data_IF_123295735363
#
_entry.id   IF_123295735363
#
_cell.length_a   1.000
_cell.length_b   1.000
_cell.length_c   1.000
_cell.angle_alpha   90.00
_cell.angle_beta   90.00
_cell.angle_gamma   90.00
#
_symmetry.space_group_name_H-M   'P 1'
#
loop_
_entity.id
_entity.type
_entity.pdbx_description
1 polymer ?
#
# COMPACT_ATOMS: atom_id res chain seq x y z
N UNK A 1 -7.42 17.43 18.45
CA UNK A 1 -8.00 17.39 17.61
C UNK A 1 -8.66 15.37 17.80
N UNK A 2 -9.93 15.42 17.46
CA UNK A 2 -10.17 14.11 17.37
C UNK A 2 -10.65 13.73 15.54
N UNK A 3 -9.70 12.70 14.82
CA UNK A 3 -9.86 12.14 13.85
C UNK A 3 -10.49 11.10 13.28
N UNK A 4 -11.01 11.08 12.76
CA UNK A 4 -11.69 9.42 11.82
C UNK A 4 -11.27 8.85 10.72
N UNK A 5 -10.68 7.73 10.67
CA UNK A 5 -9.30 7.51 9.53
C UNK A 5 -10.72 6.53 9.34
N UNK A 6 -10.86 6.65 7.97
CA UNK A 6 -11.89 5.35 7.14
C UNK A 6 -11.05 4.85 6.12
N UNK A 7 -11.30 3.42 6.28
CA UNK A 7 -10.53 2.08 5.54
C UNK A 7 -12.01 1.77 4.64
N UNK A 8 -11.47 0.63 4.04
CA UNK A 8 -12.24 -0.35 3.70
C UNK A 8 -11.48 -1.58 3.57
N UNK A 9 -11.99 -3.08 4.32
CA UNK A 9 -11.13 -4.37 3.87
C UNK A 9 -11.04 -4.83 2.76
N UNK A 10 -10.68 -4.16 1.94
CA UNK A 10 -10.47 -4.69 0.03
C UNK A 10 -8.85 -5.04 0.28
N UNK A 11 -8.09 -5.06 0.96
CA UNK A 11 -6.52 -5.12 0.97
C UNK A 11 -6.13 -4.36 2.33
N UNK A 12 -4.63 -5.22 2.28
CA UNK A 12 -3.78 -5.11 3.57
C UNK A 12 -3.02 -3.43 3.40
N UNK A 13 -3.21 -3.08 2.41
CA UNK A 13 -2.30 -1.58 1.80
C UNK A 13 -3.56 -0.75 2.15
N UNK A 14 -4.53 -0.21 2.08
CA UNK A 14 -5.18 1.08 2.65
C UNK A 14 -5.55 0.88 4.27
N UNK A 15 -5.57 -0.33 4.86
CA UNK A 15 -5.49 -0.35 6.57
C UNK A 15 -4.15 -0.19 6.78
N UNK A 16 -2.93 -0.58 6.52
CA UNK A 16 -1.59 -0.53 6.39
C UNK A 16 -1.04 1.47 6.51
N UNK A 17 -1.75 2.08 5.74
CA UNK A 17 -1.73 3.36 5.56
C UNK A 17 -2.57 4.05 6.49
N UNK A 18 -3.79 3.71 7.10
CA UNK A 18 -4.43 4.11 7.85
C UNK A 18 -3.99 4.22 9.03
N UNK A 19 -3.53 2.92 9.38
CA UNK A 19 -2.93 2.62 10.61
C UNK A 19 -1.47 3.58 10.81
N UNK A 20 -0.73 3.65 9.69
CA UNK A 20 0.35 4.62 9.63
C UNK A 20 -0.13 6.40 10.38
N UNK A 21 -1.45 6.63 9.28
CA UNK A 21 -1.50 8.04 10.08
C UNK A 21 -2.20 7.86 11.09
N UNK A 22 -2.62 7.11 11.94
CA UNK A 22 -3.10 6.88 13.57
C UNK A 22 -2.05 6.85 14.36
N UNK A 23 -0.48 6.01 13.77
CA UNK A 23 0.60 6.22 14.79
C UNK A 23 0.97 8.12 14.75
N UNK A 24 0.68 8.32 13.49
CA UNK A 24 1.78 10.00 13.56
C UNK A 24 0.65 10.96 13.81
N UNK A 25 -0.75 10.93 14.15
CA UNK A 25 -1.91 11.69 14.99
C UNK A 25 -1.54 11.34 16.06
N UNK A 26 -1.29 10.52 16.85
CA UNK A 26 -1.11 9.98 18.45
C UNK A 26 -0.06 10.20 18.73
N UNK A 27 1.21 10.59 17.42
CA UNK A 27 2.61 10.96 18.39
C UNK A 27 2.49 12.29 18.42
N UNK A 28 1.40 13.38 18.03
CA UNK A 28 0.98 14.54 18.03
C UNK A 28 0.14 14.92 18.74
N UNK A 29 -0.27 14.01 19.97
CA UNK A 29 -1.21 13.92 20.53
C UNK A 29 -2.40 14.15 20.46
N UNK A 30 -3.06 13.67 19.52
CA UNK A 30 -4.09 13.93 19.01
C UNK A 30 -4.93 12.85 18.90
N UNK A 31 -6.27 12.47 18.82
CA UNK A 31 -7.19 11.15 18.97
C UNK A 31 -7.18 10.77 17.45
N UNK A 32 -7.23 9.66 17.29
CA UNK A 32 -7.34 8.91 15.57
C UNK A 32 -8.08 7.59 16.05
N UNK A 33 -9.11 7.40 15.21
CA UNK A 33 -9.70 5.99 15.29
C UNK A 33 -9.48 5.65 13.56
N UNK A 34 -9.46 4.43 13.21
CA UNK A 34 -9.62 3.79 12.08
C UNK A 34 -11.03 3.01 11.78
N UNK A 35 -11.72 2.91 11.06
CA UNK A 35 -13.06 2.45 10.80
C UNK A 35 -12.99 1.70 9.73
N UNK A 36 -13.51 1.06 9.69
CA UNK A 36 -14.22 0.11 8.50
C UNK A 36 -14.97 0.59 7.97
N UNK A 37 -15.55 1.13 6.84
CA UNK A 37 -16.62 2.35 6.32
C UNK A 37 -17.94 0.76 6.24
N UNK A 38 -17.22 -0.14 6.00
CA UNK A 38 -18.28 -1.45 5.50
C UNK A 38 -19.03 -1.90 6.21
N UNK A 39 -18.45 -1.97 7.80
CA UNK A 39 -18.70 -1.91 8.98
C UNK A 39 -19.94 -1.39 9.65
N UNK A 40 -20.31 -0.52 9.36
CA UNK A 40 -21.76 0.15 9.20
C UNK A 40 -22.64 -0.25 8.84
N UNK A 41 -22.56 -0.92 7.71
CA UNK A 41 -23.63 -1.57 7.15
C UNK A 41 -23.91 -2.88 7.99
N UNK A 42 -25.03 -3.68 6.77
CA UNK A 42 -25.80 -4.88 7.67
C UNK A 42 -24.73 -5.51 8.30
N UNK A 43 -24.99 -6.32 8.89
CA UNK A 43 -24.03 -7.35 9.80
C UNK A 43 -23.20 -8.45 8.44
N UNK A 44 -21.84 -8.28 8.39
CA UNK A 44 -21.22 -8.91 7.87
C UNK A 44 -20.97 -8.24 6.17
N UNK A 45 -21.69 -7.16 6.37
CA UNK A 45 -21.34 -6.48 4.80
C UNK A 45 -19.48 -6.33 4.58
N UNK A 46 -18.59 -5.82 5.41
CA UNK A 46 -17.29 -5.78 5.26
C UNK A 46 -16.38 -7.18 5.33
N UNK A 47 -17.14 -7.84 5.73
CA UNK A 47 -16.75 -9.64 5.54
C UNK A 47 -16.66 -10.49 3.87
N UNK A 48 -18.18 -9.70 3.35
CA UNK A 48 -18.56 -9.89 2.66
C UNK A 48 -17.82 -9.41 0.99
N UNK A 49 -17.67 -8.00 1.06
CA UNK A 49 -16.87 -7.18 0.62
C UNK A 49 -15.65 -7.86 0.41
N UNK A 50 -15.06 -7.56 0.99
CA UNK A 50 -13.70 -7.84 1.10
C UNK A 50 -13.26 -8.97 1.22
N UNK A 51 -14.23 -10.46 1.35
CA UNK A 51 -14.06 -11.49 0.78
C UNK A 51 -14.42 -11.82 -1.15
N UNK A 52 -15.04 -11.00 -1.15
CA UNK A 52 -15.14 -10.76 -2.82
C UNK A 52 -14.59 -10.45 -3.83
N UNK A 53 -13.66 -9.30 -3.15
CA UNK A 53 -12.16 -8.95 -3.41
C UNK A 53 -11.50 -9.60 -3.44
N UNK A 54 -11.06 -10.24 -2.35
CA UNK A 54 -10.04 -11.43 -2.50
C UNK A 54 -10.50 -12.21 -3.62
N UNK A 55 -11.24 -13.12 -3.37
CA UNK A 55 -11.33 -14.46 -4.40
C UNK A 55 -11.24 -13.19 -5.58
N UNK A 56 -12.00 -12.74 -6.36
CA UNK A 56 -11.74 -12.11 -7.77
C UNK A 56 -10.14 -11.91 -7.84
N UNK A 57 -9.80 -11.12 -7.24
CA UNK A 57 -8.20 -10.99 -7.53
C UNK A 57 -7.34 -12.41 -7.17
N UNK A 58 -8.01 -13.12 -6.54
CA UNK A 58 -7.03 -14.06 -6.41
C UNK A 58 -7.48 -15.58 -7.04
N UNK A 59 -8.62 -15.26 -7.76
CA UNK A 59 -8.82 -16.80 -8.34
C UNK A 59 -8.87 -16.35 -10.02
N UNK A 60 -9.42 -15.03 -10.58
CA UNK A 60 -9.81 -14.59 -11.62
C UNK A 60 -8.69 -13.10 -11.85
N UNK A 61 -7.32 -12.92 -11.65
CA UNK A 61 -6.65 -12.12 -12.11
C UNK A 61 -7.20 -10.75 -13.35
N UNK A 62 -7.29 -12.12 -14.38
CA UNK A 62 -7.82 -11.20 -15.56
C UNK A 62 -9.00 -10.62 -15.64
N UNK A 63 -9.70 -11.60 -14.89
CA UNK A 63 -11.42 -10.69 -14.72
C UNK A 63 -11.19 -9.62 -13.65
N UNK A 64 -10.58 -9.18 -12.45
CA UNK A 64 -10.16 -7.94 -12.15
C UNK A 64 -9.75 -6.95 -13.07
N UNK A 65 -8.79 -7.12 -14.03
CA UNK A 65 -7.86 -6.43 -15.45
C UNK A 65 -9.20 -6.01 -15.95
N UNK A 66 -9.80 -6.87 -16.67
CA UNK A 66 -11.52 -6.39 -17.45
C UNK A 66 -12.29 -5.49 -16.88
N UNK A 67 -12.54 -5.77 -15.51
CA UNK A 67 -13.03 -4.96 -14.43
C UNK A 67 -12.83 -3.54 -14.00
N UNK A 68 -11.17 -3.91 -14.33
CA UNK A 68 -10.75 -2.55 -14.30
C UNK A 68 -10.79 -1.29 -15.54
N UNK A 69 -10.38 -1.82 -16.35
CA UNK A 69 -11.06 -1.40 -17.90
C UNK A 69 -12.47 -0.78 -18.27
N UNK A 70 -13.07 -1.89 -17.79
CA UNK A 70 -14.73 -1.27 -17.81
C UNK A 70 -14.74 -0.02 -17.23
N UNK A 71 -14.40 0.63 -15.36
CA UNK A 71 -14.11 1.36 -14.90
C UNK A 71 -14.14 2.19 -15.66
N UNK A 72 -12.47 2.69 -16.37
CA UNK A 72 -11.97 3.38 -17.13
C UNK A 72 -12.83 3.77 -18.09
N UNK A 73 -13.63 2.73 -18.71
CA UNK A 73 -14.79 3.40 -19.89
C UNK A 73 -15.95 4.19 -18.97
N UNK A 74 -16.49 3.37 -18.06
CA UNK A 74 -17.83 4.20 -17.59
C UNK A 74 -17.39 5.26 -16.42
N UNK A 75 -16.32 5.60 -16.57
CA UNK A 75 -15.86 7.17 -16.17
C UNK A 75 -15.95 8.02 -16.96
N UNK A 76 -15.75 8.20 -18.51
CA UNK A 76 -15.89 9.15 -19.70
C UNK A 76 -17.74 9.38 -19.62
N UNK A 77 -18.40 8.47 -18.92
CA UNK A 77 -19.99 8.88 -18.49
C UNK A 77 -20.03 9.87 -17.61
N UNK A 78 -21.40 11.25 -18.02
CA UNK A 78 -21.46 12.41 -17.15
C UNK A 78 -21.84 11.52 -16.12
N UNK A 79 -22.55 10.53 -15.83
CA UNK A 79 -23.41 10.36 -14.33
C UNK A 79 -22.40 9.55 -13.60
N UNK A 80 -23.12 9.49 -12.30
CA UNK A 80 -21.80 8.62 -10.99
C UNK A 80 -22.06 7.00 -11.30
N UNK A 81 -20.97 6.72 -10.77
CA UNK A 81 -21.02 5.33 -11.25
C UNK A 81 -22.61 4.39 -9.75
N UNK A 82 -22.32 3.20 -10.46
CA UNK A 82 -23.09 2.07 -9.70
C UNK A 82 -22.38 1.89 -8.19
N UNK A 83 -21.26 1.80 -7.91
CA UNK A 83 -20.37 1.82 -7.12
C UNK A 83 -20.50 3.47 -6.29
N UNK A 84 -20.83 4.28 -6.68
CA UNK A 84 -21.14 5.70 -5.67
C UNK A 84 -22.46 5.00 -4.87
N UNK A 85 -23.51 5.24 -5.96
CA UNK A 85 -24.82 4.90 -5.26
C UNK A 85 -24.83 3.92 -4.12
N UNK A 86 -23.73 2.83 -4.25
CA UNK A 86 -23.66 1.51 -2.98
C UNK A 86 -23.13 2.04 -2.17
N UNK A 87 -22.52 3.31 -2.30
CA UNK A 87 -21.38 3.55 -0.94
C UNK A 87 -22.11 4.81 -0.65
N UNK A 88 -23.25 5.54 -1.32
CA UNK A 88 -24.00 6.55 -0.46
C UNK A 88 -24.81 6.35 0.31
N UNK A 89 -25.49 4.93 0.24
CA UNK A 89 -26.64 3.53 1.30
C UNK A 89 -25.77 3.99 2.59
N UNK A 90 -24.50 4.02 3.03
CA UNK A 90 -23.92 4.49 4.57
C UNK A 90 -23.78 5.96 4.71
N UNK A 91 -24.11 6.81 4.06
CA UNK A 91 -23.86 8.18 4.17
C UNK A 91 -24.75 8.51 5.62
N UNK A 92 -26.17 7.80 5.80
CA UNK A 92 -26.54 8.73 7.43
C UNK A 92 -25.96 7.93 8.40
N UNK A 93 -25.51 6.66 8.34
CA UNK A 93 -25.06 6.20 9.43
C UNK A 93 -24.22 6.66 9.56
N UNK A 94 -22.87 6.76 8.69
CA UNK A 94 -21.70 7.80 8.45
C UNK A 94 -21.65 9.00 9.68
N UNK A 95 -22.94 9.36 8.97
CA UNK A 95 -23.30 10.55 9.68
C UNK A 95 -23.40 10.81 11.19
N UNK A 96 -24.37 10.18 11.72
CA UNK A 96 -24.56 9.98 12.88
C UNK A 96 -23.61 9.19 13.59
N UNK A 97 -22.70 8.57 13.23
CA UNK A 97 -21.49 8.08 13.92
C UNK A 97 -20.69 9.18 14.14
N UNK A 98 -20.43 10.16 13.18
CA UNK A 98 -19.14 11.35 13.61
C UNK A 98 -19.92 12.23 14.64
N UNK A 99 -21.16 12.41 14.27
CA UNK A 99 -22.05 13.51 15.26
C UNK A 99 -21.59 13.00 16.65
N UNK A 100 -22.30 11.45 17.02
CA UNK A 100 -22.21 10.79 18.47
C UNK A 100 -20.71 10.57 19.14
N UNK A 101 -19.70 10.57 17.76
CA UNK A 101 -18.68 10.50 18.71
C UNK A 101 -17.69 11.97 18.26
N UNK A 102 -18.62 13.08 18.15
CA UNK A 102 -17.52 14.56 18.14
C UNK A 102 -15.86 14.32 17.60
N UNK A 103 -16.04 13.99 16.00
CA UNK A 103 -15.05 14.16 15.23
C UNK A 103 -14.88 15.63 14.87
N UNK A 104 -13.85 15.86 14.52
CA UNK A 104 -13.20 17.56 13.98
C UNK A 104 -13.24 17.50 12.70
N UNK A 105 -12.44 16.56 12.28
CA UNK A 105 -11.81 16.07 10.66
C UNK A 105 -12.20 14.18 10.62
N UNK A 106 -12.36 14.02 9.43
CA UNK A 106 -12.24 12.84 8.69
C UNK A 106 -11.11 12.52 7.53
N UNK A 107 -10.48 11.61 7.72
CA UNK A 107 -9.40 10.93 6.66
C UNK A 107 -9.90 10.26 5.68
N UNK A 108 -9.95 9.31 4.70
CA UNK A 108 -10.03 8.08 4.21
C UNK A 108 -8.81 7.92 2.91
N UNK A 109 -8.66 6.65 3.28
CA UNK A 109 -7.19 6.14 2.40
C UNK A 109 -8.42 4.87 1.43
N UNK A 110 -9.24 5.42 1.26
CA UNK A 110 -9.99 4.67 0.14
C UNK A 110 -10.82 5.02 -0.10
N UNK A 111 -10.99 4.44 -1.68
CA UNK A 111 -12.12 5.60 -2.56
C UNK A 111 -13.34 5.14 -2.27
N UNK A 112 -14.00 4.10 -1.61
CA UNK A 112 -15.27 3.63 -1.04
C UNK A 112 -16.23 4.88 0.09
N UNK A 113 -15.33 4.83 1.19
CA UNK A 113 -15.02 6.00 1.99
C UNK A 113 -15.30 7.37 1.47
N UNK A 114 -14.44 7.84 0.41
CA UNK A 114 -14.96 9.25 -0.18
C UNK A 114 -15.97 9.51 -0.85
N UNK A 115 -16.36 8.57 -1.83
CA UNK A 115 -17.68 8.43 -2.30
C UNK A 115 -19.05 8.39 -1.20
N UNK A 116 -18.67 8.28 -0.28
CA UNK A 116 -19.72 8.27 1.52
C UNK A 116 -19.85 9.75 1.48
N UNK A 117 -18.42 10.44 1.56
CA UNK A 117 -18.32 11.03 2.04
C UNK A 117 -18.66 12.41 1.31
N UNK A 118 -18.45 12.20 -0.24
CA UNK A 118 -19.09 12.78 -1.30
C UNK A 118 -20.47 13.29 -1.61
N UNK A 119 -21.20 12.05 -1.40
CA UNK A 119 -22.53 12.34 -0.73
C UNK A 119 -23.34 13.03 0.35
N UNK A 120 -22.42 12.68 1.73
CA UNK A 120 -22.36 13.41 2.67
C UNK A 120 -22.77 14.83 2.51
N UNK A 121 -21.50 15.26 1.98
CA UNK A 121 -21.17 16.98 1.63
C UNK A 121 -22.67 17.16 0.66
N UNK A 122 -22.88 16.81 -0.40
CA UNK A 122 -24.14 17.20 -1.38
C UNK A 122 -25.55 16.90 -0.66
N UNK A 123 -25.57 16.41 0.52
CA UNK A 123 -26.88 16.23 1.53
C UNK A 123 -26.35 17.36 2.72
N UNK A 124 -25.33 18.11 2.70
CA UNK A 124 -25.46 19.07 3.78
C UNK A 124 -25.50 18.40 5.70
N UNK A 125 -24.84 16.67 5.27
CA UNK A 125 -24.44 15.84 6.78
C UNK A 125 -23.38 15.67 6.78
N UNK A 126 -22.11 16.36 6.04
CA UNK A 126 -20.92 16.24 6.35
C UNK A 126 -20.63 18.32 6.58
N UNK A 127 -20.22 18.70 7.75
CA UNK A 127 -19.97 19.72 8.44
C UNK A 127 -17.88 20.26 8.41
N UNK A 128 -17.37 19.02 9.37
CA UNK A 128 -16.05 19.15 9.13
C UNK A 128 -15.07 18.54 8.01
N UNK A 129 -14.33 18.76 8.26
CA UNK A 129 -13.08 19.00 6.58
C UNK A 129 -12.77 17.31 6.60
N UNK A 130 -12.83 16.96 5.25
CA UNK A 130 -12.61 16.05 5.00
C UNK A 130 -11.14 15.73 3.52
N UNK A 131 -10.03 15.18 3.86
CA UNK A 131 -9.12 14.54 3.46
C UNK A 131 -8.89 13.10 2.83
N UNK A 132 -9.08 13.26 1.27
CA UNK A 132 -9.07 11.72 1.02
C UNK A 132 -7.19 11.14 0.44
N UNK A 133 -6.50 10.29 0.68
CA UNK A 133 -5.26 9.90 0.82
C UNK A 133 -5.35 8.62 -0.20
N UNK A 134 -4.78 8.93 -1.47
CA UNK A 134 -4.68 8.09 -2.28
C UNK A 134 -3.41 7.17 -2.24
N UNK A 135 -3.69 5.79 -2.50
CA UNK A 135 -2.73 4.72 -1.51
C UNK A 135 -2.05 4.02 -2.98
N UNK A 136 -2.55 4.33 -4.65
CA UNK A 136 -1.66 4.51 -5.18
C UNK A 136 -1.38 4.81 -5.99
N UNK A 137 0.14 4.75 -7.45
CA UNK A 137 0.75 5.76 -7.90
C UNK A 137 0.24 5.97 -9.24
N UNK A 138 -1.02 6.14 -9.14
CA UNK A 138 -1.96 6.15 -10.34
C UNK A 138 -3.05 6.70 -9.88
N UNK A 139 -3.96 7.67 -10.92
CA UNK A 139 -5.39 7.87 -10.57
C UNK A 139 -6.63 6.43 -10.97
N UNK A 140 -6.56 5.78 -9.88
CA UNK A 140 -7.70 4.96 -10.20
C UNK A 140 -9.21 5.70 -10.75
N UNK A 141 -10.09 4.60 -11.67
CA UNK A 141 -11.09 4.49 -11.49
C UNK A 141 -12.57 5.35 -10.56
N UNK A 142 -13.22 6.55 -10.78
CA UNK A 142 -13.96 6.94 -9.69
C UNK A 142 -13.54 8.07 -8.93
N UNK A 143 -12.23 8.19 -8.90
CA UNK A 143 -11.41 9.04 -7.60
C UNK A 143 -12.40 10.83 -8.05
N UNK A 144 -12.49 10.92 -9.80
CA UNK A 144 -13.27 12.00 -10.28
C UNK A 144 -14.77 12.30 -9.41
N UNK A 145 -14.75 11.36 -9.03
CA UNK A 145 -16.74 11.04 -8.70
C UNK A 145 -16.78 11.85 -7.23
N UNK A 146 -15.56 12.01 -6.77
CA UNK A 146 -15.60 11.99 -5.48
C UNK A 146 -15.46 13.60 -5.23
N UNK A 147 -15.57 14.23 -3.78
CA UNK A 147 -15.20 15.57 -3.68
C UNK A 147 -14.97 16.23 -2.06
N UNK A 148 -14.41 15.62 -2.05
CA UNK A 148 -13.13 16.01 -0.79
C UNK A 148 -12.39 17.31 -0.53
N UNK A 149 -11.87 17.96 0.28
CA UNK A 149 -11.58 19.12 0.47
C UNK A 149 -10.22 19.08 0.19
N UNK A 150 -9.23 18.31 0.33
CA UNK A 150 -8.39 17.71 -0.45
C UNK A 150 -8.22 16.56 -0.88
N UNK A 151 -6.98 15.93 -1.70
CA UNK A 151 -6.69 15.20 -2.07
C UNK A 151 -4.99 14.79 -1.71
N UNK A 152 -4.32 13.99 -1.21
CA UNK A 152 -2.86 13.63 -0.53
C UNK A 152 -2.68 12.67 -1.76
N UNK A 153 -1.83 13.23 -2.90
CA UNK A 153 -1.49 12.56 -3.65
C UNK A 153 0.01 11.83 -3.42
N UNK A 154 0.52 10.74 -4.05
CA UNK A 154 1.69 9.96 -3.52
C UNK A 154 2.84 10.47 -4.04
N UNK A 155 2.89 11.22 -5.31
CA UNK A 155 4.08 12.57 -5.93
C UNK A 155 3.69 13.37 -6.82
N UNK A 156 4.19 14.62 -6.81
CA UNK A 156 4.00 15.68 -7.45
C UNK A 156 3.98 15.81 -9.06
N UNK A 157 4.45 15.09 -9.50
CA UNK A 157 4.53 14.27 -11.00
C UNK A 157 2.88 13.62 -11.24
N UNK A 158 2.37 12.95 -10.02
CA UNK A 158 0.51 12.34 -10.56
C UNK A 158 -0.02 13.69 -10.52
N UNK A 159 0.14 14.81 -10.40
CA UNK A 159 -0.86 16.32 -10.15
C UNK A 159 -1.59 16.30 -11.79
N UNK A 160 -0.79 16.41 -12.14
CA UNK A 160 -1.54 15.97 -13.63
C UNK A 160 -2.30 15.25 -14.35
N UNK A 161 -1.96 14.24 -13.66
CA UNK A 161 -2.81 12.69 -14.12
C UNK A 161 -4.02 12.79 -13.70
N UNK A 162 -4.38 13.12 -12.17
CA UNK A 162 -5.10 13.18 -11.08
C UNK A 162 -6.01 14.44 -11.63
N UNK A 163 -5.56 15.35 -11.95
CA UNK A 163 -6.23 16.83 -13.06
C UNK A 163 -6.67 16.60 -14.28
N UNK A 164 -6.08 15.91 -14.85
CA UNK A 164 -6.85 14.85 -16.29
C UNK A 164 -7.93 14.15 -16.11
N UNK A 165 -8.19 13.50 -14.76
CA UNK A 165 -9.20 13.08 -14.04
C UNK A 165 -9.92 13.67 -13.84
N UNK A 166 -10.19 15.04 -13.84
CA UNK A 166 -11.26 16.21 -13.25
C UNK A 166 -10.97 16.30 -11.90
N UNK A 167 -10.47 16.03 -10.90
CA UNK A 167 -10.20 16.57 -9.77
C UNK A 167 -9.13 18.17 -9.56
N UNK A 168 -9.93 19.40 -9.26
CA UNK A 168 -9.41 20.30 -9.21
C UNK A 168 -7.78 20.31 -8.66
N UNK A 169 -6.79 20.72 -9.66
CA UNK A 169 -5.08 20.65 -9.10
C UNK A 169 -5.13 21.97 -7.42
N UNK A 170 -5.80 22.49 -7.70
CA UNK A 170 -5.71 23.07 -6.18
C UNK A 170 -5.71 22.15 -4.38
N UNK A 171 -6.87 21.56 -4.99
CA UNK A 171 -6.71 20.41 -3.99
C UNK A 171 -5.95 19.53 -3.95
N UNK A 172 -5.08 19.16 -4.88
CA UNK A 172 -4.14 18.01 -4.78
C UNK A 172 -2.83 18.56 -4.49
N UNK A 173 -2.58 17.66 -3.13
CA UNK A 173 -1.45 17.94 -2.34
C UNK A 173 -0.33 16.43 -2.28
N UNK A 174 0.68 16.69 -2.83
CA UNK A 174 1.93 15.55 -2.85
C UNK A 174 2.75 15.49 -1.88
N UNK A 175 1.72 15.35 -0.96
CA UNK A 175 2.38 14.73 0.70
C UNK A 175 3.03 13.45 0.83
N UNK A 176 2.58 12.54 -0.27
CA UNK A 176 2.73 10.92 -0.08
C UNK A 176 1.93 10.32 0.59
N UNK A 177 1.96 9.20 0.78
CA UNK A 177 1.59 7.80 1.34
C UNK A 177 1.77 7.80 2.14
N UNK A 178 1.33 7.93 3.41
CA UNK A 178 1.83 7.47 5.11
C UNK A 178 2.52 6.15 5.14
N UNK A 179 3.65 6.04 5.65
CA UNK A 179 3.65 5.03 6.30
C UNK A 179 4.28 4.88 7.82
N UNK A 180 4.23 3.53 8.18
CA UNK A 180 4.15 3.76 9.97
C UNK A 180 5.96 4.36 9.89
N UNK A 181 6.37 5.13 11.18
CA UNK A 181 7.40 5.16 11.54
C UNK A 181 8.09 4.76 11.53
N UNK A 182 7.88 3.54 11.82
CA UNK A 182 9.59 2.00 11.83
C UNK A 182 9.47 2.03 10.79
N UNK A 183 9.44 2.47 9.48
CA UNK A 183 10.08 2.38 7.84
C UNK A 183 11.41 3.52 7.79
N UNK A 184 11.32 4.96 8.92
CA UNK A 184 11.87 5.86 8.17
C UNK A 184 13.12 5.90 9.31
N UNK A 185 12.79 5.66 10.37
CA UNK A 185 13.71 5.06 11.59
C UNK A 185 14.98 4.50 11.50
N UNK A 186 16.08 5.22 11.51
CA UNK A 186 17.30 4.50 11.18
C UNK A 186 17.35 3.29 11.77
N UNK A 187 17.88 2.21 11.40
CA UNK A 187 18.53 1.28 12.14
C UNK A 187 19.98 0.10 11.21
N UNK A 188 20.97 -0.30 12.19
CA UNK A 188 21.65 -0.98 11.87
C UNK A 188 21.08 -2.31 11.18
N UNK A 189 21.80 -2.36 10.35
CA UNK A 189 21.27 -4.03 9.80
C UNK A 189 21.97 -5.03 10.07
N UNK A 190 23.26 -5.44 10.82
CA UNK A 190 23.79 -6.21 11.53
C UNK A 190 22.70 -6.60 12.61
N UNK A 191 22.20 -5.45 13.76
CA UNK A 191 21.51 -5.55 15.57
C UNK A 191 20.31 -5.81 14.74
N UNK A 192 19.55 -5.37 13.26
CA UNK A 192 18.44 -6.36 13.04
C UNK A 192 18.35 -7.39 12.69
N UNK A 193 19.23 -7.56 12.10
CA UNK A 193 19.69 -9.33 11.88
C UNK A 193 19.90 -10.28 12.64
N UNK A 194 20.87 -9.56 14.13
CA UNK A 194 20.91 -10.52 14.94
C UNK A 194 19.61 -10.10 15.71
N UNK A 195 18.75 -9.52 16.00
CA UNK A 195 17.47 -9.46 16.39
C UNK A 195 16.66 -10.47 15.99
N UNK A 196 16.40 -10.53 14.77
CA UNK A 196 15.64 -11.70 13.82
C UNK A 196 16.52 -13.00 13.69
N UNK A 197 17.53 -13.16 14.39
CA UNK A 197 17.92 -14.74 14.32
C UNK A 197 18.95 -14.80 12.92
N UNK A 198 19.29 -13.97 12.41
CA UNK A 198 19.83 -14.03 10.95
C UNK A 198 21.42 -13.68 10.71
N UNK A 199 22.01 -14.70 9.81
CA UNK A 199 23.65 -14.07 9.56
C UNK A 199 23.72 -12.47 9.63
N UNK A 200 24.18 -12.02 10.28
CA UNK A 200 24.77 -11.04 10.03
C UNK A 200 25.63 -10.31 8.35
N UNK A 201 26.66 -11.01 8.11
CA UNK A 201 27.21 -10.17 7.57
C UNK A 201 26.80 -11.27 5.27
N UNK A 202 26.18 -12.09 5.63
CA UNK A 202 25.23 -12.48 4.71
C UNK A 202 24.43 -11.81 3.83
N UNK A 203 24.57 -12.11 2.47
CA UNK A 203 23.69 -11.26 1.58
C UNK A 203 21.96 -11.40 1.74
N UNK A 204 21.00 -10.94 1.94
CA UNK A 204 20.06 -11.45 2.45
C UNK A 204 18.57 -10.96 1.35
N UNK A 205 18.09 -11.86 1.14
CA UNK A 205 17.23 -11.97 -0.04
C UNK A 205 15.56 -11.67 0.72
N UNK A 206 14.77 -10.36 0.65
CA UNK A 206 13.38 -10.79 1.10
C UNK A 206 12.48 -10.88 0.42
N UNK A 207 11.75 -11.74 0.29
CA UNK A 207 10.57 -12.17 -0.74
C UNK A 207 9.46 -11.43 0.09
N UNK A 208 8.42 -11.17 0.01
CA UNK A 208 7.32 -10.45 0.24
C UNK A 208 5.79 -11.06 -0.96
N UNK A 209 5.12 -11.82 -0.33
CA UNK A 209 3.61 -11.88 -1.40
C UNK A 209 2.42 -11.14 -1.25
N UNK A 210 2.74 -10.17 -0.67
CA UNK A 210 1.70 -9.15 0.06
C UNK A 210 0.84 -9.57 1.15
N UNK A 211 -0.22 -9.22 2.32
CA UNK A 211 -0.93 -9.77 3.51
C UNK A 211 -1.47 -10.87 3.29
N UNK A 212 -2.15 -11.63 1.40
CA UNK A 212 -2.79 -12.17 1.15
C UNK A 212 -2.31 -13.47 0.59
N UNK A 213 -0.58 -13.21 -0.01
CA UNK A 213 0.12 -14.35 0.05
C UNK A 213 -0.24 -15.14 -1.39
N UNK A 214 -0.74 -13.53 -2.16
CA UNK A 214 -0.65 -13.66 -3.74
C UNK A 214 0.41 -13.87 -4.94
N UNK A 215 0.16 -14.22 -6.36
CA UNK A 215 1.41 -14.13 -7.27
C UNK A 215 2.30 -15.78 -6.76
N UNK A 216 2.88 -15.71 -7.94
CA UNK A 216 3.94 -16.77 -8.73
C UNK A 216 5.08 -17.10 -7.37
N UNK A 217 4.67 -16.67 -6.01
CA UNK A 217 6.12 -16.89 -5.11
C UNK A 217 6.85 -17.59 -5.33
N UNK A 218 5.91 -19.15 -5.17
CA UNK A 218 6.54 -20.37 -5.06
C UNK A 218 7.93 -20.81 -6.01
N UNK A 219 7.36 -20.23 -7.08
CA UNK A 219 8.25 -20.13 -8.75
C UNK A 219 9.64 -19.14 -8.30
N UNK A 220 9.25 -18.09 -7.74
CA UNK A 220 10.15 -17.15 -7.96
C UNK A 220 10.74 -17.19 -6.56
N UNK A 221 10.59 -18.23 -5.58
CA UNK A 221 11.32 -18.49 -4.22
C UNK A 221 12.25 -19.97 -5.01
N UNK A 222 11.85 -20.83 -5.56
CA UNK A 222 12.26 -21.64 -6.46
C UNK A 222 13.63 -20.89 -6.98
N UNK A 223 12.91 -20.37 -8.27
CA UNK A 223 14.22 -19.72 -8.66
C UNK A 223 15.36 -18.85 -8.13
N UNK A 224 15.08 -18.05 -7.04
CA UNK A 224 16.08 -17.16 -6.19
C UNK A 224 16.73 -18.42 -5.56
N UNK A 225 16.26 -19.34 -4.89
CA UNK A 225 16.91 -20.34 -3.97
C UNK A 225 18.26 -21.38 -4.58
N UNK A 226 17.61 -21.59 -5.92
CA UNK A 226 18.46 -22.45 -6.86
C UNK A 226 19.73 -21.86 -7.08
N UNK A 227 19.69 -20.52 -7.06
CA UNK A 227 21.05 -18.87 -7.58
C UNK A 227 21.72 -19.27 -6.28
N UNK A 228 21.33 -19.02 -4.76
CA UNK A 228 21.95 -18.93 -3.88
C UNK A 228 23.42 -19.07 -3.59
N UNK A 229 24.30 -18.64 -3.21
CA UNK A 229 25.60 -18.84 -3.18
C UNK A 229 26.53 -18.36 -2.42
N UNK A 230 27.18 -19.33 -1.40
CA UNK A 230 28.04 -18.97 -0.59
C UNK A 230 27.76 -18.24 0.93
N UNK A 231 26.30 -19.17 1.56
CA UNK A 231 25.68 -18.13 2.34
C UNK A 231 24.86 -17.52 2.57
N UNK A 232 24.43 -16.90 1.25
CA UNK A 232 23.28 -16.30 0.87
C UNK A 232 22.37 -16.40 1.15
N UNK A 233 21.64 -15.46 2.13
CA UNK A 233 19.66 -15.91 2.96
C UNK A 233 19.05 -15.89 2.12
N UNK A 234 17.79 -16.76 2.16
CA UNK A 234 16.66 -16.17 1.31
C UNK A 234 15.24 -16.04 2.71
N UNK A 235 14.53 -14.58 2.80
CA UNK A 235 14.07 -14.68 3.55
C UNK A 235 12.28 -14.65 3.14
N UNK A 236 11.18 -15.84 3.19
CA UNK A 236 10.19 -15.43 2.33
C UNK A 236 9.04 -15.49 3.62
N UNK A 237 8.16 -14.08 3.57
CA UNK A 237 7.27 -13.64 4.19
C UNK A 237 6.20 -14.55 2.91
N UNK A 238 4.99 -15.05 3.76
CA UNK A 238 3.82 -15.61 3.09
C UNK A 238 2.50 -15.30 3.53
N UNK A 239 2.38 -14.30 4.41
CA UNK A 239 1.75 -13.50 4.83
C UNK A 239 0.31 -14.12 5.57
N UNK A 240 -0.75 -14.14 5.30
CA UNK A 240 -1.92 -14.98 5.93
C UNK A 240 -2.43 -16.21 4.76
N UNK A 241 -1.19 -16.71 3.87
CA UNK A 241 -1.48 -17.96 3.23
C UNK A 241 -0.80 -18.75 3.79
N UNK A 242 -1.42 -19.91 5.21
CA UNK A 242 -1.01 -20.96 5.87
C UNK A 242 -0.69 -22.14 4.84
N UNK A 243 -1.40 -22.12 3.75
CA UNK A 243 -1.15 -23.20 2.68
C UNK A 243 0.19 -22.85 1.90
N UNK A 244 0.49 -22.28 1.43
CA UNK A 244 1.44 -21.58 0.75
C UNK A 244 3.06 -21.55 1.70
N UNK A 245 2.90 -21.31 2.94
CA UNK A 245 3.70 -21.50 3.91
C UNK A 245 4.88 -22.83 4.04
N UNK A 246 2.89 -23.75 4.28
CA UNK A 246 3.67 -25.43 4.33
C UNK A 246 4.02 -25.74 3.58
N UNK A 247 3.87 -25.47 1.97
CA UNK A 247 4.55 -26.24 1.02
C UNK A 247 5.73 -25.77 0.88
N UNK A 248 5.84 -24.49 1.09
CA UNK A 248 7.58 -23.98 1.00
C UNK A 248 8.12 -24.19 2.25
N UNK A 249 7.68 -24.39 3.35
CA UNK A 249 8.56 -25.33 4.63
C UNK A 249 9.16 -27.00 4.25
N UNK A 250 7.99 -27.62 3.12
CA UNK A 250 8.14 -28.66 2.75
C UNK A 250 9.53 -28.85 1.99
N UNK A 251 8.89 -27.85 1.05
CA UNK A 251 10.11 -27.57 -0.35
C UNK A 251 11.72 -27.50 -0.04
N UNK A 252 11.65 -26.43 1.40
CA UNK A 252 12.93 -25.80 1.67
C UNK A 252 13.56 -26.41 3.03
N UNK A 253 12.99 -27.53 3.57
CA UNK A 253 13.20 -27.75 5.15
C UNK A 253 14.52 -28.30 5.38
N UNK A 254 15.67 -28.75 4.34
CA UNK A 254 16.72 -29.24 4.05
C UNK A 254 17.71 -28.14 4.07
N UNK A 255 17.25 -27.21 3.52
CA UNK A 255 18.53 -25.57 3.28
C UNK A 255 18.43 -24.66 4.30
N UNK A 256 19.28 -24.68 5.34
CA UNK A 256 19.73 -23.26 6.31
C UNK A 256 19.60 -22.44 5.73
N UNK A 257 19.53 -22.11 5.10
CA UNK A 257 19.51 -20.39 4.15
C UNK A 257 18.42 -19.93 3.49
N UNK A 258 17.26 -21.01 3.80
CA UNK A 258 15.90 -20.63 3.66
C UNK A 258 14.94 -19.88 4.56
N UNK A 259 14.55 -19.58 5.11
CA UNK A 259 13.69 -19.00 6.25
C UNK A 259 12.47 -18.76 5.80
N UNK A 260 11.02 -19.44 6.09
CA UNK A 260 9.97 -19.12 5.76
C UNK A 260 9.15 -18.62 6.86
N UNK A 261 8.37 -17.80 6.79
CA UNK A 261 7.54 -16.70 7.76
C UNK A 261 6.13 -16.61 7.18
N UNK A 262 5.53 -16.79 8.20
CA UNK A 262 4.29 -16.47 8.07
C UNK A 262 3.72 -14.80 7.90
N UNK A 263 2.17 -14.57 8.50
CA UNK A 263 1.69 -13.41 8.84
C UNK A 263 2.87 -13.28 10.21
N UNK A 264 3.58 -11.76 9.90
CA UNK A 264 4.46 -11.29 10.59
C UNK A 264 4.39 -9.55 11.01
N UNK A 265 4.21 -8.81 12.04
CA UNK A 265 4.35 -7.41 12.47
C UNK A 265 5.82 -7.05 12.46
N UNK A 266 6.36 -7.80 12.04
CA UNK A 266 7.61 -7.23 12.03
C UNK A 266 8.70 -6.65 10.52
N UNK A 267 7.59 -6.63 9.60
CA UNK A 267 7.81 -6.67 8.14
C UNK A 267 9.30 -5.47 7.71
N UNK A 268 8.91 -4.22 8.63
CA UNK A 268 10.12 -3.54 9.04
C UNK A 268 11.48 -3.37 9.10
N UNK A 269 11.70 -4.31 10.20
CA UNK A 269 12.90 -5.14 10.53
C UNK A 269 13.41 -5.71 9.59
N UNK A 270 12.65 -6.62 8.93
CA UNK A 270 13.03 -7.55 7.53
C UNK A 270 13.44 -6.78 6.60
N UNK A 271 13.05 -5.52 6.15
CA UNK A 271 13.39 -4.49 5.25
C UNK A 271 14.33 -4.18 5.27
N UNK A 272 14.81 -3.68 7.17
CA UNK A 272 16.10 -3.15 7.47
C UNK A 272 16.84 -4.32 7.05
N UNK A 273 16.82 -5.21 7.51
CA UNK A 273 17.88 -6.75 7.29
C UNK A 273 18.08 -7.18 5.96
N UNK A 274 17.13 -6.53 5.01
CA UNK A 274 17.51 -7.42 3.30
C UNK A 274 18.39 -6.34 2.69
N UNK A 275 19.29 -6.64 1.68
CA UNK A 275 20.30 -6.21 0.83
C UNK A 275 19.11 -6.00 -0.27
N UNK A 276 18.10 -6.88 -0.91
CA UNK A 276 17.04 -6.87 -1.95
C UNK A 276 15.83 -7.27 -1.35
N UNK A 277 14.81 -6.67 -1.88
CA UNK A 277 13.39 -6.97 -1.50
C UNK A 277 12.55 -7.19 -3.07
N UNK A 278 11.69 -8.56 -2.79
CA UNK A 278 11.18 -8.73 -3.93
C UNK A 278 9.63 -8.62 -3.56
N UNK A 279 9.13 -7.90 -4.20
CA UNK A 279 7.45 -7.53 -3.57
C UNK A 279 6.52 -7.61 -4.92
N UNK A 280 5.35 -8.06 -5.03
CA UNK A 280 4.30 -7.01 -6.13
C UNK A 280 4.34 -5.62 -5.74
N UNK A 281 4.08 -4.54 -6.80
CA UNK A 281 3.94 -3.39 -6.98
C UNK A 281 2.96 -2.81 -6.75
N UNK A 282 2.82 -3.24 -5.10
CA UNK A 282 1.13 -2.49 -4.36
C UNK A 282 1.84 -1.13 -3.53
N UNK A 283 0.81 0.44 -4.30
CA UNK A 283 1.34 1.27 -3.62
C UNK A 283 1.98 1.90 -2.02
N UNK A 284 1.26 1.00 -1.07
CA UNK A 284 1.87 1.04 0.09
C UNK A 284 3.61 0.12 0.52
N UNK A 285 3.06 -1.38 -0.39
CA UNK A 285 4.59 -2.22 -0.13
C UNK A 285 5.88 -1.11 -0.71
N UNK A 286 5.79 -0.75 -1.90
CA UNK A 286 6.46 0.25 -2.55
C UNK A 286 6.79 1.53 -1.96
N UNK A 287 5.98 1.91 -1.38
CA UNK A 287 6.62 3.37 -0.33
C UNK A 287 7.20 2.86 0.75
N UNK A 288 6.74 1.66 1.60
CA UNK A 288 7.63 1.06 2.84
C UNK A 288 8.96 1.02 2.17
N UNK A 289 9.31 0.50 1.16
CA UNK A 289 10.65 0.03 0.46
C UNK A 289 11.18 1.35 0.22
N UNK A 290 10.57 2.04 -0.70
CA UNK A 290 11.30 3.19 -0.95
C UNK A 290 11.29 4.50 0.31
N UNK A 291 10.87 4.56 1.23
CA UNK A 291 11.16 4.93 2.38
C UNK A 291 12.11 4.57 3.29
N UNK A 292 12.49 3.37 3.44
CA UNK A 292 13.35 2.23 4.09
C UNK A 292 14.69 2.57 3.06
N UNK A 293 14.71 2.43 1.76
CA UNK A 293 15.61 3.13 0.84
C UNK A 293 16.05 1.17 0.45
N UNK A 294 15.31 -0.07 0.30
CA UNK A 294 16.06 -1.09 0.23
C UNK A 294 15.75 -1.44 -1.15
N UNK A 295 16.80 -1.70 -2.14
CA UNK A 295 16.73 -2.08 -3.14
C UNK A 295 16.06 -3.32 -3.56
N UNK A 296 14.60 -2.91 -4.70
CA UNK A 296 13.81 -3.34 -4.74
C UNK A 296 13.61 -3.75 -6.28
N UNK A 297 13.05 -5.09 -6.00
CA UNK A 297 12.95 -5.83 -7.21
C UNK A 297 10.86 -6.45 -7.23
N UNK A 298 10.53 -5.14 -8.31
CA UNK A 298 8.57 -5.52 -8.28
C UNK A 298 8.57 -6.58 -9.06
N UNK A 299 7.61 -7.51 -8.30
CA UNK A 299 7.24 -9.01 -9.07
C UNK A 299 6.09 -9.00 -9.89
N UNK A 300 5.31 -9.74 -10.18
CA UNK A 300 4.56 -9.70 -10.93
C UNK A 300 3.31 -8.98 -10.60
N UNK A 301 2.40 -7.82 -11.59
CA UNK A 301 1.59 -6.69 -10.88
C UNK A 301 0.02 -7.56 -10.97
N UNK A 302 -0.66 -7.41 -10.49
CA UNK A 302 -2.22 -7.43 -10.39
C UNK A 302 -2.71 -6.20 -11.65
N UNK A 303 -3.16 -6.80 -12.55
CA UNK A 303 -3.60 -5.92 -13.44
C UNK A 303 -4.28 -4.88 -13.25
N UNK A 304 -4.02 -3.64 -13.65
CA UNK A 304 -4.64 -2.37 -13.22
C UNK A 304 -3.52 -1.35 -12.50
N UNK A 305 -4.30 -0.56 -11.41
CA UNK A 305 -3.42 0.13 -10.48
C UNK A 305 -1.60 -0.45 -10.22
N UNK A 306 -1.61 -1.74 -10.25
CA UNK A 306 -0.43 -1.75 -9.78
C UNK A 306 0.63 -1.91 -11.01
N UNK A 307 0.18 -2.06 -12.05
CA UNK A 307 0.80 -2.03 -13.49
C UNK A 307 1.45 -0.61 -13.14
N UNK A 308 0.68 0.53 -13.35
CA UNK A 308 1.27 2.16 -13.11
C UNK A 308 2.08 2.13 -11.89
N UNK A 309 1.65 1.54 -10.86
CA UNK A 309 2.93 1.90 -9.92
C UNK A 309 4.51 1.11 -10.35
N UNK A 310 4.28 0.27 -10.76
CA UNK A 310 5.61 -0.75 -10.92
C UNK A 310 6.15 0.32 -12.61
N UNK A 311 5.29 0.79 -13.31
CA UNK A 311 5.97 1.78 -13.75
C UNK A 311 6.44 2.86 -13.79
N UNK A 312 5.44 3.21 -13.04
CA UNK A 312 6.14 5.16 -11.94
C UNK A 312 7.60 4.55 -10.90
N UNK A 313 7.75 3.28 -10.55
CA UNK A 313 8.93 3.12 -10.30
C UNK A 313 10.31 2.52 -10.82
N UNK A 314 9.97 1.90 -11.62
CA UNK A 314 10.71 1.78 -12.82
C UNK A 314 11.48 2.57 -13.43
N UNK A 315 10.62 3.92 -14.18
CA UNK A 315 10.62 4.93 -14.58
C UNK A 315 11.70 5.39 -14.10
N UNK A 316 11.59 5.44 -13.18
CA UNK A 316 12.47 6.36 -11.80
C UNK A 316 14.22 5.92 -11.46
N UNK A 317 13.96 4.45 -11.58
CA UNK A 317 15.01 3.77 -11.23
C UNK A 317 15.01 3.43 -9.62
N UNK A 318 13.70 3.77 -9.19
CA UNK A 318 13.18 3.41 -7.84
C UNK A 318 13.07 1.67 -7.54
N UNK A 319 13.31 0.71 -8.59
CA UNK A 319 13.04 -0.40 -8.75
C UNK A 319 13.93 -1.15 -10.08
N UNK A 320 13.48 -2.65 -10.04
CA UNK A 320 13.94 -3.00 -11.49
C UNK A 320 12.55 -3.90 -11.36
N UNK A 321 12.55 -4.83 -12.58
CA UNK A 321 11.67 -5.82 -13.08
C UNK A 321 11.66 -6.62 -14.06
N UNK A 322 11.08 -8.01 -13.76
CA UNK A 322 11.64 -8.96 -15.03
C UNK A 322 10.28 -9.37 -16.10
N UNK A 323 10.60 -9.89 -16.72
CA UNK A 323 9.22 -10.82 -17.77
C UNK A 323 8.62 -12.22 -16.85
N UNK A 324 9.70 -12.41 -16.48
CA UNK A 324 9.66 -13.78 -16.02
C UNK A 324 10.08 -14.51 -14.08
N UNK A 325 9.63 -15.49 -13.58
CA UNK A 325 10.04 -15.55 -12.59
C UNK A 325 12.02 -15.83 -12.37
N UNK A 326 12.42 -16.42 -13.22
CA UNK A 326 13.96 -16.58 -13.57
C UNK A 326 14.73 -15.19 -13.89
N UNK A 327 14.09 -14.04 -14.62
CA UNK A 327 14.32 -12.83 -15.01
C UNK A 327 14.56 -12.17 -13.57
N UNK A 328 13.12 -12.30 -13.06
CA UNK A 328 12.88 -11.69 -11.38
C UNK A 328 14.23 -11.86 -11.00
N UNK A 329 14.53 -13.17 -10.44
CA UNK A 329 15.50 -13.94 -9.45
C UNK A 329 16.82 -13.15 -9.91
N UNK A 330 17.06 -13.51 -11.29
CA UNK A 330 18.61 -12.98 -11.64
C UNK A 330 18.94 -11.61 -11.59
N UNK A 331 17.71 -10.41 -12.07
CA UNK A 331 17.31 -8.96 -11.75
C UNK A 331 17.90 -8.93 -10.13
N UNK A 332 17.21 -9.55 -8.79
CA UNK A 332 17.76 -9.31 -7.66
C UNK A 332 19.36 -9.66 -7.11
N UNK A 333 19.67 -10.95 -7.73
CA UNK A 333 21.27 -11.38 -7.60
C UNK A 333 22.03 -10.57 -8.67
N UNK A 334 21.53 -9.88 -9.14
CA UNK A 334 22.54 -9.22 -10.08
C UNK A 334 22.54 -7.91 -9.35
N UNK A 335 21.67 -7.31 -8.81
CA UNK A 335 21.36 -6.06 -7.97
C UNK A 335 22.08 -6.32 -6.78
N UNK A 336 21.99 -6.96 -5.50
CA UNK A 336 23.04 -7.20 -4.83
C UNK A 336 24.10 -7.61 -4.57
N UNK A 337 24.72 -8.20 -5.70
CA UNK A 337 26.14 -8.11 -6.28
C UNK A 337 26.66 -6.44 -6.91
N UNK A 338 26.15 -5.51 -7.28
CA UNK A 338 26.65 -4.37 -7.88
C UNK A 338 25.81 -3.45 -7.19
N UNK A 339 27.35 -2.90 -6.11
CA UNK A 339 26.37 -1.19 -5.15
C UNK A 339 26.48 -0.54 -5.84
N UNK A 340 27.22 -0.32 -6.65
CA UNK A 340 26.55 1.06 -7.89
C UNK A 340 25.42 1.58 -7.90
N UNK A 341 24.77 -0.04 -8.98
CA UNK A 341 23.54 -0.28 -8.65
C UNK A 341 22.39 0.30 -7.41
N UNK A 342 23.03 -0.59 -6.21
CA UNK A 342 22.29 -0.69 -5.21
C UNK A 342 22.27 1.10 -4.84
N UNK A 343 23.22 1.74 -4.53
CA UNK A 343 23.71 3.34 -4.44
C UNK A 343 22.12 4.36 -5.25
N UNK A 344 22.44 3.79 -6.15
CA UNK A 344 22.01 4.67 -7.41
C UNK A 344 20.41 4.83 -7.27
N UNK A 345 19.68 3.62 -6.93
CA UNK A 345 18.27 2.63 -6.85
C UNK A 345 17.99 3.57 -5.55
N UNK A 346 18.83 3.72 -4.41
CA UNK A 346 18.46 4.23 -2.70
C UNK A 346 18.29 5.63 -3.02
N UNK A 347 19.31 6.53 -3.91
CA UNK A 347 19.34 7.29 -4.18
C UNK A 347 18.07 8.36 -4.49
N UNK A 348 17.73 7.49 -5.86
CA UNK A 348 16.62 7.46 -6.47
C UNK A 348 15.05 7.36 -5.32
N UNK A 349 14.96 6.37 -4.35
CA UNK A 349 13.96 6.26 -3.87
C UNK A 349 14.26 7.25 -2.83
N UNK A 350 15.09 8.14 -2.20
CA UNK A 350 14.90 8.89 -1.55
C UNK A 350 15.05 10.15 -2.07
N UNK A 351 15.22 10.36 -3.37
CA UNK A 351 14.38 11.65 -3.91
C UNK A 351 12.86 11.80 -4.02
N UNK A 352 12.16 10.59 -4.50
CA UNK A 352 11.04 10.44 -4.65
C UNK A 352 10.31 9.87 -3.66
N UNK A 353 10.32 9.82 -2.95
CA UNK A 353 9.52 9.22 -1.45
C UNK A 353 9.47 10.37 -0.43
N UNK A 354 8.51 9.98 0.37
CA UNK A 354 7.80 11.38 1.47
C UNK A 354 8.15 10.48 2.73
N UNK A 355 9.24 10.20 3.50
CA UNK A 355 9.09 9.94 4.83
C UNK A 355 8.61 10.49 6.05
N UNK A 356 8.17 11.53 5.71
CA UNK A 356 7.34 12.90 6.64
C UNK A 356 5.65 13.01 6.22
N UNK A 357 4.99 11.76 5.56
CA UNK A 357 3.75 11.89 5.09
C UNK A 357 2.88 12.02 5.51
N UNK A 358 3.04 11.03 6.96
CA UNK A 358 2.33 10.94 8.22
C UNK A 358 1.94 12.05 9.08
N UNK A 359 3.07 12.82 8.97
CA UNK A 359 3.18 14.77 9.98
C UNK A 359 3.00 15.60 9.11
N UNK A 360 2.84 15.61 7.38
CA UNK A 360 2.88 16.52 6.81
C UNK A 360 1.21 16.54 7.00
N UNK A 361 0.31 15.22 6.91
CA UNK A 361 -1.27 15.27 6.54
C UNK A 361 -1.64 15.34 7.95
N UNK A 362 -0.51 14.67 9.42
CA UNK A 362 -1.41 15.91 10.61
C UNK A 362 -1.46 16.89 10.35
N UNK A 363 -0.52 18.15 9.56
CA UNK A 363 -0.27 19.28 9.96
C UNK A 363 -1.30 19.98 9.11
N UNK A 364 -1.61 19.44 7.55
CA UNK A 364 -2.99 19.83 7.10
C UNK A 364 -4.43 19.78 8.10
N UNK A 365 -4.39 18.67 8.55
CA UNK A 365 -5.31 18.43 9.40
C UNK A 365 -5.85 19.40 10.69
N UNK A 366 -4.78 19.63 11.01
CA UNK A 366 -4.86 21.08 12.43
C UNK A 366 -4.83 22.20 11.73
N UNK A 367 -4.44 22.79 10.87
CA UNK A 367 -4.41 23.80 9.34
C UNK A 367 -5.91 23.69 9.19
N UNK A 368 -6.85 22.81 8.97
CA UNK A 368 -8.23 22.40 8.28
C UNK A 368 -9.60 22.57 9.48
N UNK A 369 -9.01 22.17 10.88
CA UNK A 369 -9.50 22.59 11.93
C UNK A 369 -9.85 23.71 12.60
N UNK A 370 -8.63 24.23 12.64
CA UNK A 370 -8.44 25.55 12.97
C UNK A 370 -8.93 26.78 12.04
N UNK A 371 -9.10 26.92 11.08
CA UNK A 371 -9.60 27.16 9.90
C UNK A 371 -11.48 27.69 10.33
#
# INVERSE_FOLDING_TARGET
>A
MKVLILSCNTGGGHNAAASALKESLNFYHHEAEVLDLMSLGRKHTSALVGGAYVKLVSVFPAGFGALYQLGELVRKFPWKSPVYYANARLGNALADYIDQNHFNAVVTTHLYPAETLTWMKQKGLLTIPCVAVATDYACIPFWEETNCDYYVVPHKDLIPEFASCGIPEEKLLPLGIPVRPAFARPASKEDVRRHLGLPENAPLFLVMSGSMGFGKVHLLAHELVSRLENGEQAVIICGNNKKRMRSLRLQFHKNPNVHIIGFTRHVAEYMAAADVLFTKPGGLSSTEAAVRRVPLVHTDPIPGCETKNRAFFVSRGMSVTGAHQKELAEAGISLARDDARQIAMRDAQQKNSHPQAGTSITHLLEKLVSE
#
